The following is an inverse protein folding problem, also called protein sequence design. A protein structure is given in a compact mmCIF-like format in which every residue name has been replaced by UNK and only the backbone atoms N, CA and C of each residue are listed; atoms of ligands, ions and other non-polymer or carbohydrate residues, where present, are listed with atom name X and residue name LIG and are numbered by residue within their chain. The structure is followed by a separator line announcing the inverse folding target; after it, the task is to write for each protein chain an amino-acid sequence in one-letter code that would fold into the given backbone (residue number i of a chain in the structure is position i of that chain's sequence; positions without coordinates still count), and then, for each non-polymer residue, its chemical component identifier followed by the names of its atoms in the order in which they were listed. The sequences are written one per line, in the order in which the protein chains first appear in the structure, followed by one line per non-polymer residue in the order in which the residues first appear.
data_IF_330463034868
#
_entry.id   IF_330463034868
#
_cell.length_a   1.000
_cell.length_b   1.000
_cell.length_c   1.000
_cell.angle_alpha   90.00
_cell.angle_beta   90.00
_cell.angle_gamma   90.00
#
_symmetry.space_group_name_H-M   'P 1'
#
loop_
_entity.id
_entity.type
_entity.pdbx_description
1 polymer ?
#
# COMPACT_ATOMS: atom_id res chain seq x y z
N UNK A 1 -15.99 -10.85 4.27
CA UNK A 1 -18.01 -11.46 4.01
C UNK A 1 -19.03 -11.70 3.38
N UNK A 2 -17.73 -11.65 1.64
CA UNK A 2 -18.71 -12.12 0.89
C UNK A 2 -19.28 -13.88 0.46
N UNK A 3 -20.45 -13.91 0.53
CA UNK A 3 -20.98 -15.20 0.62
C UNK A 3 -20.51 -16.20 -1.08
N UNK A 4 -19.96 -15.09 -1.90
CA UNK A 4 -20.22 -15.70 -3.13
C UNK A 4 -18.55 -15.62 -3.27
N UNK A 5 -17.82 -15.56 -2.60
CA UNK A 5 -16.05 -15.44 -2.86
C UNK A 5 -15.68 -14.41 -3.87
N UNK A 6 -16.67 -13.31 -4.38
CA UNK A 6 -16.15 -12.95 -5.75
C UNK A 6 -15.04 -11.48 -4.93
N UNK A 7 -14.67 -11.22 -3.77
CA UNK A 7 -13.62 -10.45 -3.44
C UNK A 7 -12.29 -11.34 -2.92
N UNK A 8 -11.34 -10.74 -3.70
CA UNK A 8 -10.00 -11.37 -3.61
C UNK A 8 -9.09 -10.38 -3.49
N UNK A 9 -7.97 -10.75 -3.08
CA UNK A 9 -6.85 -9.52 -3.06
C UNK A 9 -5.80 -10.55 -4.06
N UNK A 10 -5.39 -9.35 -5.00
CA UNK A 10 -4.30 -10.11 -5.69
C UNK A 10 -2.97 -10.24 -5.45
N UNK A 11 -2.00 -11.31 -5.59
CA UNK A 11 -0.95 -11.95 -5.05
C UNK A 11 -0.22 -10.80 -5.47
N UNK A 12 0.30 -10.38 -6.27
CA UNK A 12 1.40 -9.90 -7.34
C UNK A 12 1.38 -8.39 -6.53
N UNK A 13 0.37 -7.48 -6.19
CA UNK A 13 0.59 -6.03 -5.81
C UNK A 13 -0.51 -5.93 -4.89
N UNK A 14 -1.24 -6.94 -4.15
CA UNK A 14 -2.03 -6.74 -2.80
C UNK A 14 -3.43 -6.17 -3.05
N UNK A 15 -3.99 -5.49 -4.33
CA UNK A 15 -5.28 -4.48 -4.68
C UNK A 15 -6.53 -5.53 -4.33
N UNK A 16 -6.79 -5.01 -3.88
CA UNK A 16 -8.22 -5.78 -3.31
C UNK A 16 -9.51 -5.74 -4.46
N UNK A 17 -9.70 -6.29 -5.34
CA UNK A 17 -10.67 -6.31 -6.38
C UNK A 17 -12.51 -6.83 -6.12
N UNK A 18 -13.45 -6.89 -6.61
CA UNK A 18 -14.63 -7.14 -6.46
C UNK A 18 -14.81 -7.86 -8.43
N UNK A 19 -14.85 -9.29 -7.89
CA UNK A 19 -14.90 -9.90 -9.81
C UNK A 19 -16.28 -9.48 -9.83
N UNK A 20 -16.41 -8.77 -11.05
CA UNK A 20 -17.54 -8.50 -11.94
C UNK A 20 -18.57 -9.90 -12.15
N UNK A 21 -17.72 -10.42 -12.66
CA UNK A 21 -18.69 -11.84 -13.45
C UNK A 21 -19.48 -12.44 -12.43
N UNK A 22 -18.40 -12.96 -11.10
CA UNK A 22 -18.39 -13.83 -9.99
C UNK A 22 -19.70 -13.34 -8.81
N UNK A 23 -19.70 -11.50 -8.96
CA UNK A 23 -19.84 -10.87 -8.16
C UNK A 23 -22.10 -11.23 -7.97
N UNK A 24 -22.52 -11.69 -7.32
CA UNK A 24 -24.10 -11.93 -7.25
C UNK A 24 -25.26 -10.95 -6.69
N UNK A 25 -24.81 -9.45 -6.11
CA UNK A 25 -25.20 -8.75 -5.50
C UNK A 25 -25.80 -8.70 -4.11
N UNK A 26 -24.81 -10.05 -3.20
CA UNK A 26 -25.60 -10.02 -1.89
C UNK A 26 -25.91 -8.94 -1.11
N UNK A 27 -24.30 -7.84 -1.76
CA UNK A 27 -24.53 -6.93 -0.63
C UNK A 27 -23.89 -6.86 1.37
N UNK A 28 -23.72 -7.95 1.27
CA UNK A 28 -22.88 -8.43 2.86
C UNK A 28 -21.61 -7.43 3.24
N UNK A 29 -20.97 -7.67 1.71
CA UNK A 29 -19.48 -6.42 1.74
C UNK A 29 -19.57 -5.18 1.98
N UNK A 30 -20.86 -4.68 1.38
CA UNK A 30 -21.21 -3.12 2.26
C UNK A 30 -20.66 -2.88 3.17
N UNK A 31 -22.19 -3.76 4.02
CA UNK A 31 -21.82 -3.82 5.58
C UNK A 31 -20.48 -4.46 6.27
N UNK A 32 -19.83 -5.03 5.85
CA UNK A 32 -18.71 -5.49 6.17
C UNK A 32 -17.54 -4.84 5.94
N UNK A 33 -17.88 -3.77 5.17
CA UNK A 33 -16.40 -2.88 4.80
C UNK A 33 -16.33 -2.15 6.47
N UNK A 34 -15.83 -1.72 7.34
CA UNK A 34 -15.65 -1.15 8.23
C UNK A 34 -15.69 0.51 7.60
N UNK A 35 -15.06 0.93 6.77
CA UNK A 35 -14.48 1.90 6.10
C UNK A 35 -15.37 2.52 5.05
N UNK A 36 -16.63 2.00 5.03
CA UNK A 36 -18.20 1.58 3.99
C UNK A 36 -16.84 2.59 2.52
N UNK A 37 -16.05 1.78 2.04
CA UNK A 37 -15.92 1.92 0.93
C UNK A 37 -15.50 0.90 -0.54
N UNK A 38 -16.81 -0.08 -0.13
CA UNK A 38 -17.76 -0.73 -1.22
C UNK A 38 -19.02 -0.25 -1.43
N UNK A 39 -19.19 0.43 -2.29
CA UNK A 39 -20.72 1.22 -3.07
C UNK A 39 -21.22 -0.05 -3.67
N UNK A 40 -22.72 -0.08 -3.52
CA UNK A 40 -23.75 -1.07 -4.31
C UNK A 40 -24.06 -0.22 -5.86
N UNK A 41 -23.75 -0.49 -6.51
CA UNK A 41 -24.41 -0.12 -8.11
C UNK A 41 -25.64 -0.75 -8.15
N UNK A 42 -26.68 0.13 -7.86
CA UNK A 42 -28.41 -0.13 -7.85
C UNK A 42 -28.45 -0.48 -9.44
N UNK A 43 -28.28 -0.50 -10.51
CA UNK A 43 -28.18 -0.37 -11.60
C UNK A 43 -27.84 -2.03 -12.21
N UNK A 44 -26.71 -2.21 -12.00
CA UNK A 44 -25.54 -3.13 -11.91
C UNK A 44 -26.48 -4.22 -11.45
N UNK A 45 -26.63 -4.22 -10.32
CA UNK A 45 -26.86 -4.70 -8.74
C UNK A 45 -25.58 -5.96 -8.73
N UNK A 46 -24.67 -4.71 -8.43
CA UNK A 46 -23.37 -5.80 -8.21
C UNK A 46 -22.84 -4.66 -7.27
N UNK A 47 -21.69 -4.76 -6.48
CA UNK A 47 -21.03 -4.25 -5.83
C UNK A 47 -19.79 -3.47 -6.50
N UNK A 48 -19.03 -2.51 -6.20
CA UNK A 48 -17.73 -1.78 -6.83
C UNK A 48 -17.53 -1.31 -5.79
N UNK A 49 -16.03 -0.68 -6.39
CA UNK A 49 -15.00 -0.38 -4.71
C UNK A 49 -14.10 0.39 -6.16
N UNK A 50 -12.82 1.06 -5.12
CA UNK A 50 -12.01 1.40 -5.46
C UNK A 50 -10.96 0.24 -6.13
N UNK A 51 -10.32 0.42 -7.28
CA UNK A 51 -9.75 -0.57 -7.74
C UNK A 51 -8.15 -0.02 -7.66
N UNK A 52 -7.74 0.84 -6.76
CA UNK A 52 -6.35 1.07 -7.19
C UNK A 52 -5.93 1.92 -8.16
N UNK A 53 -6.56 1.89 -8.79
CA UNK A 53 -6.55 2.08 -10.51
C UNK A 53 -5.01 1.11 -10.89
N UNK A 54 -5.51 0.09 -10.76
CA UNK A 54 -4.42 -1.14 -11.32
C UNK A 54 -4.02 -1.48 -12.60
N UNK A 55 -4.90 -0.55 -13.27
CA UNK A 55 -3.98 -0.71 -15.35
C UNK A 55 -3.18 0.25 -15.29
N UNK A 56 -3.18 1.00 -14.16
CA UNK A 56 -1.85 2.10 -14.08
C UNK A 56 -0.74 1.59 -13.57
N UNK A 57 -0.97 0.99 -12.43
CA UNK A 57 -0.39 0.60 -11.44
C UNK A 57 0.58 -0.98 -11.84
N UNK A 58 0.00 -1.68 -12.90
CA UNK A 58 0.76 -2.49 -13.73
C UNK A 58 1.72 -1.94 -14.55
N UNK A 59 1.55 -0.90 -15.21
CA UNK A 59 2.48 -0.16 -15.98
C UNK A 59 3.51 0.95 -15.17
N UNK A 60 3.70 0.50 -13.54
CA UNK A 60 4.02 1.44 -12.83
C UNK A 60 3.90 3.24 -13.15
N UNK A 61 2.54 3.54 -13.37
CA UNK A 61 1.89 4.61 -13.23
C UNK A 61 1.48 5.27 -11.59
N UNK A 62 1.13 6.08 -11.40
CA UNK A 62 0.92 6.49 -9.68
C UNK A 62 -0.82 6.22 -10.33
N UNK A 63 -1.67 5.99 -8.97
CA UNK A 63 -2.90 6.31 -9.09
C UNK A 63 -3.57 7.63 -9.53
N UNK A 64 -4.63 7.74 -10.11
CA UNK A 64 -5.12 9.33 -10.45
C UNK A 64 -5.21 10.09 -9.44
N UNK A 65 -5.73 9.78 -8.22
CA UNK A 65 -5.83 10.52 -7.22
C UNK A 65 -4.80 10.92 -6.72
N UNK A 66 -3.61 10.30 -6.71
CA UNK A 66 -2.28 10.35 -6.36
C UNK A 66 -1.73 11.64 -7.34
N UNK A 67 -1.46 11.42 -8.81
CA UNK A 67 -0.89 12.35 -9.65
C UNK A 67 -1.78 13.67 -9.79
N UNK A 68 -3.21 13.36 -9.77
CA UNK A 68 -4.00 15.03 -9.55
C UNK A 68 -4.36 15.35 -8.76
N UNK A 69 -3.15 15.01 -6.78
CA UNK A 69 -3.24 15.96 -6.16
C UNK A 69 -2.43 16.92 -6.15
N UNK A 70 -2.88 17.91 -5.68
CA UNK A 70 -2.51 19.34 -5.93
C UNK A 70 -1.78 20.16 -4.78
N UNK A 71 -2.17 19.17 -3.76
CA UNK A 71 -1.15 19.51 -2.29
C UNK A 71 -0.32 18.48 -2.55
N UNK A 72 0.04 17.84 -3.06
CA UNK A 72 1.51 17.10 -2.85
C UNK A 72 1.39 15.95 -2.01
N UNK A 73 0.20 16.12 -1.28
CA UNK A 73 0.64 15.19 -0.16
C UNK A 73 0.27 13.57 -0.18
N UNK A 74 0.49 13.24 -1.27
CA UNK A 74 0.17 11.59 -1.48
C UNK A 74 1.82 10.57 -1.81
N UNK A 75 2.22 9.70 -1.24
CA UNK A 75 3.38 8.30 -1.27
C UNK A 75 2.79 7.42 -2.24
N UNK A 76 3.42 6.80 -2.86
CA UNK A 76 2.74 5.71 -3.40
C UNK A 76 4.69 4.86 -3.38
N UNK A 77 4.60 3.47 -2.62
CA UNK A 77 5.91 2.88 -2.59
C UNK A 77 5.31 1.52 -1.64
N UNK A 78 6.12 0.72 -2.49
CA UNK A 78 6.20 -1.10 -1.89
C UNK A 78 5.80 -0.94 -0.41
N UNK A 79 5.42 -2.22 0.15
CA UNK A 79 5.98 -2.82 1.22
C UNK A 79 6.03 -4.16 1.11
N UNK A 80 7.18 -4.89 1.46
CA UNK A 80 7.19 -6.06 1.54
C UNK A 80 6.54 -6.75 3.02
N UNK A 81 5.39 -7.36 3.02
CA UNK A 81 4.85 -8.02 4.11
C UNK A 81 4.86 -9.07 4.48
N UNK A 82 4.72 -10.22 5.87
CA UNK A 82 4.36 -11.53 6.23
C UNK A 82 3.09 -11.93 5.55
N UNK A 83 2.56 -12.52 4.86
CA UNK A 83 1.39 -13.25 4.73
C UNK A 83 0.46 -14.24 5.91
N UNK A 84 1.38 -14.65 6.32
CA UNK A 84 1.45 -16.02 7.17
C UNK A 84 1.03 -15.52 8.62
N UNK A 85 1.27 -14.49 9.07
CA UNK A 85 1.29 -13.47 10.28
C UNK A 85 -0.05 -12.39 10.33
N UNK A 86 -0.82 -12.69 9.18
CA UNK A 86 -1.73 -11.41 9.03
C UNK A 86 -2.76 -11.70 10.23
N UNK A 87 -3.28 -13.03 10.08
CA UNK A 87 -4.17 -13.54 11.08
C UNK A 87 -3.49 -13.37 12.93
N UNK A 88 -2.34 -13.61 12.82
CA UNK A 88 -2.09 -13.39 14.18
C UNK A 88 -2.48 -12.23 14.36
N UNK A 89 -1.74 -11.12 13.90
CA UNK A 89 -1.91 -9.65 14.31
C UNK A 89 -2.84 -9.31 14.32
N UNK A 90 -4.06 -9.67 12.83
CA UNK A 90 -5.55 -8.85 13.35
C UNK A 90 -6.25 -9.62 14.25
N UNK A 91 -5.46 -10.54 15.44
CA UNK A 91 -6.06 -11.41 16.18
C UNK A 91 -5.26 -10.91 17.72
N UNK A 92 -4.86 -9.80 17.26
CA UNK A 92 -4.35 -9.59 18.79
C UNK A 92 -4.70 -8.78 19.69
N UNK A 93 -4.98 -9.11 21.15
CA UNK A 93 -6.20 -8.88 21.97
C UNK A 93 -6.82 -7.46 22.13
N UNK A 94 -5.72 -6.56 22.37
CA UNK A 94 -5.84 -4.96 22.72
C UNK A 94 -5.71 -4.23 21.57
N UNK A 95 -6.49 -3.15 21.04
CA UNK A 95 -6.68 -2.67 20.09
C UNK A 95 -5.58 -1.50 19.62
N UNK A 96 -5.09 -1.05 20.85
CA UNK A 96 -3.86 -0.37 20.30
C UNK A 96 -2.14 -0.63 20.37
N UNK A 97 -2.31 -2.13 20.26
CA UNK A 97 -1.32 -2.78 19.78
C UNK A 97 -1.37 -2.81 18.94
N UNK A 98 -1.99 -3.05 18.40
CA UNK A 98 -2.45 -3.24 16.44
C UNK A 98 -1.86 -2.97 15.57
N UNK A 99 -1.09 -1.09 15.93
CA UNK A 99 -0.37 -0.47 14.80
C UNK A 99 0.87 -0.38 15.24
N UNK A 100 1.57 -1.18 15.92
CA UNK A 100 2.82 -1.82 16.47
C UNK A 100 3.07 -3.22 15.98
N UNK A 101 2.14 -3.93 15.89
CA UNK A 101 1.99 -5.53 15.40
C UNK A 101 1.53 -5.51 14.25
N UNK A 102 0.85 -4.37 13.28
CA UNK A 102 1.40 -4.19 11.94
C UNK A 102 2.12 -3.95 11.31
N UNK A 103 3.49 -2.58 12.46
CA UNK A 103 4.74 -2.79 11.94
C UNK A 103 5.51 -3.57 11.81
N UNK A 104 5.14 -4.70 12.63
CA UNK A 104 6.15 -6.17 12.99
C UNK A 104 5.90 -6.93 11.95
N UNK A 105 5.16 -7.03 11.10
CA UNK A 105 5.10 -7.97 9.74
C UNK A 105 5.36 -7.14 8.52
N UNK A 106 6.01 -5.84 8.38
CA UNK A 106 6.45 -5.33 7.59
C UNK A 106 8.02 -5.48 7.29
N UNK A 107 8.50 -6.12 6.40
CA UNK A 107 10.17 -6.51 6.33
C UNK A 107 10.91 -5.36 5.74
N UNK A 108 12.13 -5.81 6.68
CA UNK A 108 12.94 -4.65 5.55
C UNK A 108 13.50 -4.83 4.62
N UNK A 109 13.37 -4.03 3.51
CA UNK A 109 13.61 -4.06 1.78
C UNK A 109 15.15 -4.68 1.72
N UNK A 110 16.24 -3.60 3.05
CA UNK A 110 17.25 -4.30 2.80
C UNK A 110 17.63 -5.06 3.62
N UNK A 111 17.58 -5.63 4.59
CA UNK A 111 17.71 -7.03 5.15
C UNK A 111 18.17 -8.58 3.64
N UNK A 112 19.29 -8.87 3.70
CA UNK A 112 19.82 -9.85 2.65
C UNK A 112 18.81 -11.04 3.08
N UNK A 113 18.26 -11.98 4.11
CA UNK A 113 17.49 -12.59 4.53
C UNK A 113 16.47 -12.09 4.04
N UNK A 114 15.64 -11.20 4.03
CA UNK A 114 14.42 -11.08 3.50
C UNK A 114 14.24 -11.06 2.13
N UNK A 115 15.44 -10.16 1.39
CA UNK A 115 15.92 -9.96 0.04
C UNK A 115 15.71 -11.81 -0.69
N UNK A 116 16.41 -12.42 0.18
CA UNK A 116 16.66 -14.09 -0.51
C UNK A 116 15.37 -14.69 -0.01
N UNK A 117 14.73 -14.63 0.93
CA UNK A 117 12.86 -15.04 0.84
C UNK A 117 12.03 -14.56 -0.31
N UNK A 118 12.31 -13.17 -0.18
CA UNK A 118 10.91 -12.40 -1.29
C UNK A 118 11.45 -13.40 -2.74
N UNK A 119 12.88 -12.86 -3.28
CA UNK A 119 13.11 -14.06 -4.34
C UNK A 119 13.03 -15.16 -4.40
N UNK A 120 12.59 -16.09 -3.29
CA UNK A 120 12.41 -17.48 -3.56
C UNK A 120 10.87 -17.48 -3.39
N UNK A 121 10.09 -16.89 -3.06
CA UNK A 121 8.44 -16.70 -2.86
C UNK A 121 7.88 -15.76 -4.46
N UNK A 122 8.57 -15.52 -5.07
CA UNK A 122 8.36 -15.08 -6.26
C UNK A 122 8.68 -13.52 -6.38
N UNK A 123 8.91 -12.80 -5.79
CA UNK A 123 9.34 -11.19 -5.73
C UNK A 123 10.12 -10.92 -6.73
N UNK A 124 9.81 -10.24 -8.49
CA UNK A 124 10.46 -9.52 -8.99
C UNK A 124 11.57 -8.50 -8.69
N UNK A 125 12.86 -8.45 -8.96
CA UNK A 125 13.90 -7.85 -8.44
C UNK A 125 13.82 -6.30 -8.92
N UNK A 126 12.72 -5.50 -9.71
CA UNK A 126 12.45 -4.38 -9.76
C UNK A 126 11.61 -4.17 -8.53
N UNK A 127 10.71 -4.85 -8.28
CA UNK A 127 9.53 -4.71 -6.78
C UNK A 127 11.00 -4.82 -5.37
N UNK A 128 12.02 -5.39 -5.57
CA UNK A 128 12.48 -5.01 -3.88
C UNK A 128 13.32 -3.94 -4.29
N UNK A 129 14.05 -3.25 -5.49
CA UNK A 129 14.38 -2.28 -5.82
C UNK A 129 13.42 -1.04 -5.25
N UNK A 130 12.21 -1.30 -5.73
CA UNK A 130 10.95 -0.30 -5.42
C UNK A 130 11.01 -0.02 -4.02
N UNK A 131 10.69 -1.39 -2.88
CA UNK A 131 10.71 -1.60 -1.77
C UNK A 131 11.42 -0.75 -0.90
N UNK A 132 13.24 -1.15 -1.32
CA UNK A 132 14.24 -0.80 -0.77
C UNK A 132 14.27 1.21 -1.07
N UNK A 133 13.57 2.08 -2.00
CA UNK A 133 13.31 3.06 -1.91
C UNK A 133 12.24 3.88 -1.87
N UNK A 134 11.42 2.89 -0.82
CA UNK A 134 9.98 3.09 -0.84
C UNK A 134 9.59 4.45 0.23
N UNK A 135 9.28 5.45 -0.36
CA UNK A 135 8.80 7.06 0.51
C UNK A 135 7.92 6.16 1.65
N UNK A 136 6.53 5.30 1.25
CA UNK A 136 5.97 4.47 2.58
C UNK A 136 6.07 4.14 3.28
N UNK A 137 7.53 3.24 2.99
CA UNK A 137 8.84 2.36 3.92
C UNK A 137 9.08 3.57 4.77
N UNK A 138 9.76 4.69 4.81
CA UNK A 138 10.67 5.24 5.20
C UNK A 138 9.53 6.03 6.24
N UNK A 139 8.50 6.51 5.60
CA UNK A 139 7.40 7.49 6.63
C UNK A 139 6.62 6.34 7.42
N UNK A 140 6.36 5.12 7.34
CA UNK A 140 5.91 4.62 8.29
C UNK A 140 6.77 3.67 9.11
N UNK A 141 7.56 3.32 8.79
CA UNK A 141 8.88 2.15 9.58
C UNK A 141 10.05 3.16 9.94
N UNK A 142 10.71 3.90 9.12
CA UNK A 142 11.82 4.81 9.45
C UNK A 142 11.71 5.64 10.17
N UNK A 143 11.11 6.99 9.71
CA UNK A 143 10.20 8.14 10.68
C UNK A 143 9.33 8.25 11.77
N UNK A 144 8.46 6.55 11.36
CA UNK A 144 7.34 6.93 12.22
C UNK A 144 6.09 7.91 12.16
N UNK A 145 5.78 8.65 10.82
CA UNK A 145 5.23 9.70 10.40
C UNK A 145 4.26 9.26 10.27
N UNK A 146 4.27 8.40 9.80
CA UNK A 146 2.56 7.57 9.16
C UNK A 146 2.27 6.70 10.16
N UNK A 147 0.80 6.76 9.88
CA UNK A 147 0.11 5.83 11.07
C UNK A 147 -1.40 5.63 10.15
N UNK A 148 -1.52 3.97 10.73
CA UNK A 148 -3.02 3.49 9.91
C UNK A 148 -4.17 4.53 10.00
N UNK A 149 -5.22 4.43 9.34
CA UNK A 149 -6.39 4.86 9.65
C UNK A 149 -7.31 3.60 10.75
N UNK A 150 -7.91 4.11 11.83
CA UNK A 150 -8.98 3.26 12.42
C UNK A 150 -8.30 1.72 12.67
N UNK A 151 -6.85 1.43 13.51
CA UNK A 151 -6.20 0.26 13.34
C UNK A 151 -7.23 -1.02 14.01
N UNK A 152 -7.70 -0.30 14.89
CA UNK A 152 -8.91 -1.21 15.97
C UNK A 152 -10.23 -2.31 14.98
N UNK A 153 -10.54 -1.20 13.99
CA UNK A 153 -10.44 -2.17 13.24
C UNK A 153 -10.07 -4.17 12.68
N UNK A 154 -9.15 -4.17 12.71
CA UNK A 154 -8.85 -5.37 12.69
C UNK A 154 -8.57 -5.85 11.24
N UNK A 155 -8.14 -4.83 9.90
CA UNK A 155 -8.44 -5.24 8.82
C UNK A 155 -6.83 -5.11 8.27
N UNK A 156 -6.03 -4.27 8.79
CA UNK A 156 -4.17 -4.50 8.65
C UNK A 156 -4.61 -3.03 7.49
N UNK A 157 -5.16 -1.70 7.55
CA UNK A 157 -5.26 -1.08 6.51
C UNK A 157 -3.90 -0.20 5.61
N UNK A 158 -3.69 -0.49 4.67
CA UNK A 158 -2.26 -0.66 3.98
C UNK A 158 -2.47 1.19 2.99
N UNK A 159 -3.59 1.86 3.74
CA UNK A 159 -3.24 3.42 3.45
C UNK A 159 -3.00 4.62 5.12
N UNK A 160 -2.22 4.83 4.69
CA UNK A 160 -1.62 5.31 6.23
C UNK A 160 -1.61 6.97 5.83
N UNK A 161 -1.68 7.67 7.14
CA UNK A 161 -1.63 9.41 7.62
C UNK A 161 -0.94 9.87 7.96
N UNK A 162 -0.14 11.00 7.75
CA UNK A 162 0.96 11.75 8.36
C UNK A 162 0.08 12.47 9.15
N UNK A 163 -0.33 13.16 10.81
CA UNK A 163 -1.08 13.44 11.38
C UNK A 163 -0.86 15.30 11.01
N UNK A 164 -1.78 15.82 11.03
CA UNK A 164 -1.91 17.45 10.71
C UNK A 164 -1.43 18.27 11.57
N UNK A 165 -0.15 18.57 11.92
CA UNK A 165 0.19 20.40 12.40
C UNK A 165 -1.18 21.29 12.61
N UNK A 166 -1.22 21.85 13.36
CA UNK A 166 -2.40 23.00 13.26
C UNK A 166 -2.07 24.52 14.05
N UNK A 167 -2.32 25.47 13.78
CA UNK A 167 -2.45 26.64 14.00
C UNK A 167 -2.42 27.20 15.89
N UNK A 168 -1.37 27.72 16.35
CA UNK A 168 -0.87 27.59 17.49
C UNK A 168 -1.89 29.04 18.22
N UNK A 169 -2.20 30.01 17.18
CA UNK A 169 -2.39 31.73 17.47
C UNK A 169 -3.08 31.68 18.85
N UNK A 170 -3.91 31.02 19.56
CA UNK A 170 -4.17 31.48 20.86
C UNK A 170 -3.65 31.02 22.08
N UNK A 171 -2.72 30.25 21.59
CA UNK A 171 -1.26 29.90 22.57
C UNK A 171 -0.71 31.36 22.31
N UNK A 172 -0.44 31.31 21.61
CA UNK A 172 0.70 32.57 20.90
C UNK A 172 -0.24 34.20 21.64
N UNK A 173 -1.43 34.16 21.27
CA UNK A 173 -1.94 35.68 21.65
C UNK A 173 -2.37 35.80 23.22
N UNK A 174 -1.76 34.69 24.37
CA UNK A 174 -2.21 34.27 25.89
C UNK A 174 -0.37 35.05 26.41
N UNK A 175 0.33 34.57 25.53
CA UNK A 175 1.71 35.00 25.94
C UNK A 175 2.28 33.98 26.61
N UNK A 176 1.66 32.83 26.52
CA UNK A 176 2.17 31.84 27.34
C UNK A 176 2.75 30.88 26.01
N UNK A 177 4.07 31.22 25.12
CA UNK A 177 4.79 30.77 24.44
C UNK A 177 5.73 30.20 25.26
N UNK A 178 5.87 29.17 25.89
CA UNK A 178 7.07 28.56 26.37
C UNK A 178 8.18 28.72 25.12
N UNK A 179 8.58 29.14 24.93
CA UNK A 179 9.49 28.73 23.90
C UNK A 179 10.82 27.74 24.44
N UNK A 180 10.61 26.37 24.39
CA UNK A 180 11.72 25.63 24.83
C UNK A 180 12.56 25.61 23.51
N UNK A 181 13.26 27.39 22.96
CA UNK A 181 14.11 27.49 21.91
C UNK A 181 12.66 27.24 20.34
N UNK A 182 12.29 27.95 20.24
CA UNK A 182 11.85 28.48 18.58
C UNK A 182 10.79 27.35 18.29
N UNK A 183 11.07 25.91 18.79
CA UNK A 183 9.33 24.86 18.27
C UNK A 183 8.20 25.39 19.41
N UNK A 184 7.08 25.34 18.91
CA UNK A 184 5.72 25.69 19.38
C UNK A 184 5.86 23.60 20.27
N UNK A 185 4.96 24.17 21.31
CA UNK A 185 5.00 22.77 22.19
C UNK A 185 3.79 22.01 21.60
N UNK A 186 3.43 20.82 21.27
CA UNK A 186 2.83 20.01 21.28
C UNK A 186 1.45 20.27 21.52
N UNK A 187 1.63 20.30 23.01
CA UNK A 187 0.31 20.81 23.90
C UNK A 187 -0.60 21.93 23.36
N UNK A 188 0.20 22.93 22.95
CA UNK A 188 -0.19 24.35 22.18
C UNK A 188 -0.73 24.10 20.67
N UNK A 189 -0.90 22.60 20.28
CA UNK A 189 -1.74 22.64 18.94
C UNK A 189 -3.30 22.76 19.42
N UNK A 190 -3.98 23.60 18.23
CA UNK A 190 -5.51 23.45 18.20
C UNK A 190 -6.10 22.73 18.45
N UNK A 191 -5.91 20.90 17.34
CA UNK A 191 -5.93 19.84 17.18
C UNK A 191 -5.72 18.87 18.69
N UNK A 192 -6.99 18.97 19.82
CA UNK A 192 -6.60 17.92 20.46
C UNK A 192 -6.09 16.56 20.39
N UNK A 193 -5.03 15.93 20.91
CA UNK A 193 -4.62 14.90 20.40
C UNK A 193 -5.25 13.80 20.75
N UNK A 194 -6.09 13.71 21.24
CA UNK A 194 -7.10 12.44 21.74
C UNK A 194 -7.81 12.24 20.36
N UNK A 195 -8.08 13.04 19.97
CA UNK A 195 -8.95 13.57 18.82
C UNK A 195 -8.56 12.73 17.59
N UNK A 196 -7.03 12.85 17.13
CA UNK A 196 -6.16 11.93 16.19
C UNK A 196 -5.84 10.92 16.83
N UNK A 197 -5.61 10.56 17.93
CA UNK A 197 -5.28 9.11 18.36
C UNK A 197 -6.54 8.08 18.41
N UNK A 198 -7.78 8.74 18.47
CA UNK A 198 -9.16 8.32 17.98
C UNK A 198 -9.01 6.99 16.76
N UNK A 199 -8.22 8.16 15.83
CA UNK A 199 -8.21 7.91 14.19
C UNK A 199 -7.31 7.18 13.94
N UNK A 200 -6.23 7.15 14.51
CA UNK A 200 -4.97 6.06 13.84
C UNK A 200 -4.45 5.72 14.76
N UNK A 201 -4.83 5.69 16.18
CA UNK A 201 -3.80 4.61 16.78
C UNK A 201 -4.83 4.11 17.91
N UNK A 202 -6.21 3.78 17.82
CA UNK A 202 -6.79 3.51 18.70
C UNK A 202 -7.18 4.11 19.77
N UNK A 203 -7.06 5.23 19.85
CA UNK A 203 -6.69 6.09 21.08
C UNK A 203 -5.60 6.07 22.28
N UNK A 204 -4.05 5.60 21.23
CA UNK A 204 -3.04 6.10 22.21
C UNK A 204 -2.26 7.06 21.71
N UNK A 205 -2.14 8.17 22.07
CA UNK A 205 -1.68 9.40 22.09
C UNK A 205 0.07 9.48 21.45
N UNK A 206 0.72 8.57 22.10
CA UNK A 206 2.26 8.28 22.43
C UNK A 206 2.87 8.14 20.76
N UNK A 207 2.34 7.32 19.57
CA UNK A 207 2.50 7.54 18.43
C UNK A 207 2.02 8.71 17.97
N UNK A 208 1.50 9.33 18.00
CA UNK A 208 0.42 10.72 17.21
C UNK A 208 2.18 11.97 17.93
N UNK A 209 1.78 12.06 19.03
CA UNK A 209 2.84 12.63 19.42
C UNK A 209 4.01 12.99 18.83
N UNK A 210 4.60 11.21 18.93
CA UNK A 210 5.97 11.20 18.73
C UNK A 210 6.07 11.72 17.30
N UNK A 211 4.95 11.56 16.25
CA UNK A 211 5.36 12.25 14.89
C UNK A 211 4.91 13.44 14.60
N UNK A 212 4.14 13.84 15.48
CA UNK A 212 3.64 15.59 15.49
C UNK A 212 5.29 16.15 16.15
N UNK A 213 5.49 15.62 16.97
CA UNK A 213 7.35 16.13 17.79
C UNK A 213 8.26 16.15 16.74
N UNK A 214 8.31 15.03 15.51
CA UNK A 214 9.14 14.78 14.85
C UNK A 214 9.10 15.89 13.41
N UNK A 215 7.72 16.18 13.29
CA UNK A 215 7.36 17.03 12.07
C UNK A 215 7.66 18.43 12.70
N UNK A 216 7.65 19.01 13.61
CA UNK A 216 8.22 20.02 14.00
C UNK A 216 9.82 20.50 14.26
N UNK A 217 10.42 19.01 15.11
CA UNK A 217 11.78 18.90 14.89
C UNK A 217 12.67 19.27 13.83
N UNK A 218 12.08 18.68 13.11
CA UNK A 218 12.18 18.56 11.35
C UNK A 218 12.23 20.73 11.13
N UNK A 219 10.78 20.64 10.78
CA UNK A 219 10.63 22.32 10.67
C UNK A 219 11.95 23.61 11.57
N UNK A 220 12.18 23.22 12.74
CA UNK A 220 12.79 24.08 13.51
C UNK A 220 14.39 23.36 13.45
N UNK A 221 14.92 22.43 13.23
CA UNK A 221 16.14 22.39 12.34
C UNK A 221 16.31 22.86 11.16
N UNK A 222 15.67 23.00 10.32
CA UNK A 222 15.75 23.48 8.80
C UNK A 222 16.00 24.82 8.96
N UNK A 223 14.95 25.68 10.06
CA UNK A 223 15.02 26.80 10.44
C UNK A 223 16.18 27.55 11.20
N UNK A 224 16.95 26.87 11.66
CA UNK A 224 18.02 26.60 12.02
C UNK A 224 19.33 26.77 11.36
N UNK A 225 19.24 26.35 10.12
CA UNK A 225 20.28 26.00 9.50
C UNK A 225 20.02 26.84 8.64
N UNK A 226 18.76 27.45 8.02
CA UNK A 226 18.57 28.24 6.42
C UNK A 226 18.18 29.66 6.95
N UNK A 227 17.99 29.97 8.43
CA UNK A 227 17.79 31.49 8.91
C UNK A 227 18.72 32.13 9.31
N UNK A 228 19.36 31.00 10.64
CA UNK A 228 20.40 31.42 11.80
C UNK A 228 21.48 30.85 11.08
N UNK A 229 21.55 30.10 10.32
CA UNK A 229 23.49 29.45 10.00
C UNK A 229 23.69 28.51 10.67
N UNK A 230 23.21 28.08 11.72
CA UNK A 230 23.96 27.13 12.97
C UNK A 230 22.82 26.09 12.79
N UNK A 231 24.06 24.75 13.15
CA UNK A 231 23.26 23.27 12.90
C UNK A 231 22.89 22.94 14.68
N UNK A 232 21.95 22.68 15.04
CA UNK A 232 20.90 22.89 16.42
C UNK A 232 20.73 21.54 16.15
N UNK A 233 21.69 20.72 16.99
CA UNK A 233 21.37 19.29 16.62
C UNK A 233 20.51 18.94 17.65
N UNK A 234 20.48 19.72 18.89
CA UNK A 234 19.85 19.61 20.36
C UNK A 234 17.93 18.95 20.21
N UNK A 235 17.65 19.83 18.90
CA UNK A 235 16.66 19.76 18.43
C UNK A 235 16.30 18.27 18.06
N UNK A 236 16.76 17.23 17.33
CA UNK A 236 17.16 16.01 17.06
C UNK A 236 17.09 15.02 18.00
N UNK A 237 17.78 15.16 18.91
CA UNK A 237 18.18 14.43 19.96
C UNK A 237 16.99 14.37 20.59
N UNK A 238 16.59 15.10 20.77
CA UNK A 238 15.36 15.28 21.57
C UNK A 238 13.86 14.04 21.11
N UNK A 239 13.97 13.93 19.69
CA UNK A 239 13.15 12.75 19.17
C UNK A 239 13.57 11.89 18.64
N UNK A 240 14.91 11.16 18.88
CA UNK A 240 15.91 10.53 18.07
C UNK A 240 15.86 10.57 16.76
N UNK A 241 16.17 11.76 16.28
CA UNK A 241 16.01 11.75 14.71
C UNK A 241 18.10 11.92 14.39
N UNK A 242 18.52 11.50 13.17
CA UNK A 242 19.60 11.90 12.92
C UNK A 242 19.56 12.88 11.89
N UNK A 243 20.49 13.82 11.70
CA UNK A 243 21.06 14.56 10.67
C UNK A 243 20.27 14.31 9.30
N UNK A 244 20.79 13.16 8.86
CA UNK A 244 20.56 12.43 7.56
C UNK A 244 19.21 11.92 7.21
N UNK A 245 18.60 11.44 8.37
CA UNK A 245 16.97 11.12 8.31
C UNK A 245 16.29 12.55 8.00
N UNK A 246 16.62 13.81 8.74
CA UNK A 246 15.88 14.99 8.54
C UNK A 246 16.05 15.73 7.43
N UNK A 247 17.36 15.65 6.92
CA UNK A 247 17.43 16.09 5.07
C UNK A 247 16.87 15.19 4.63
N UNK A 248 16.73 14.08 4.62
CA UNK A 248 15.39 12.87 3.71
C UNK A 248 14.25 13.16 4.26
N UNK A 249 13.88 13.48 5.39
CA UNK A 249 12.42 13.81 5.34
C UNK A 249 11.93 14.87 4.92
N UNK A 250 13.00 16.05 4.65
CA UNK A 250 13.08 17.20 4.28
C UNK A 250 13.07 17.42 2.75
N UNK A 251 13.34 16.15 2.49
CA UNK A 251 13.45 16.12 0.57
C UNK A 251 12.17 14.86 0.05
N UNK A 252 11.79 14.48 1.22
CA UNK A 252 10.76 13.55 0.80
C UNK A 252 9.36 14.60 1.09
N UNK A 253 9.38 15.62 2.39
CA UNK A 253 7.97 16.04 2.71
C UNK A 253 8.09 17.78 2.12
N UNK A 254 9.05 17.78 1.94
CA UNK A 254 8.83 19.62 1.81
C UNK A 254 9.91 19.62 0.11
N UNK A 255 10.52 19.05 -0.39
CA UNK A 255 11.01 19.42 -1.89
C UNK A 255 9.45 18.63 -2.95
N UNK A 256 9.79 17.50 -2.45
CA UNK A 256 8.61 16.19 -2.50
C UNK A 256 8.28 15.93 -4.17
N UNK A 257 9.74 15.88 -5.15
CA UNK A 257 10.10 15.41 -6.44
C UNK A 257 9.15 14.42 -6.98
N UNK A 258 8.69 14.40 -8.39
CA UNK A 258 7.72 13.26 -8.61
C UNK A 258 7.98 11.93 -8.14
N UNK A 259 9.29 11.43 -8.63
CA UNK A 259 10.26 10.68 -8.60
C UNK A 259 10.53 9.93 -7.00
N UNK A 260 9.95 11.17 -6.24
CA UNK A 260 10.46 10.85 -4.79
C UNK A 260 9.19 10.11 -4.13
N UNK A 261 7.90 10.89 -4.83
CA UNK A 261 6.56 10.54 -4.29
C UNK A 261 6.19 9.33 -4.76
N UNK A 262 6.45 9.01 -5.85
CA UNK A 262 5.77 7.75 -6.84
C UNK A 262 6.97 6.99 -7.26
N UNK A 263 6.94 5.81 -6.26
CA UNK A 263 7.86 4.47 -6.49
C UNK A 263 7.26 3.40 -6.70
N UNK A 264 6.86 3.03 -8.16
CA UNK A 264 6.13 2.12 -7.99
C UNK A 264 6.42 1.01 -9.32
N UNK A 265 6.69 0.12 -9.15
CA UNK A 265 7.51 -0.76 -9.92
C UNK A 265 6.36 -1.74 -10.58
N UNK A 266 6.86 -1.93 -12.31
CA UNK A 266 5.77 -2.24 -13.23
C UNK A 266 5.32 -3.96 -12.81
N UNK A 267 3.92 -3.65 -13.08
CA UNK A 267 3.53 -5.16 -12.94
C UNK A 267 3.69 -6.43 -14.38
N UNK A 268 4.59 -7.25 -13.89
CA UNK A 268 5.40 -8.19 -15.17
C UNK A 268 4.02 -9.06 -15.11
N UNK A 269 3.14 -8.37 -16.04
CA UNK A 269 1.58 -9.48 -16.47
C UNK A 269 2.06 -10.40 -17.40
N UNK A 270 3.86 -10.51 -17.94
CA UNK A 270 4.44 -11.49 -18.79
C UNK A 270 3.77 -12.28 -18.04
N UNK A 271 4.35 -12.75 -17.12
CA UNK A 271 4.65 -13.62 -15.81
C UNK A 271 3.30 -15.02 -16.02
N UNK A 272 2.17 -14.07 -16.36
CA UNK A 272 0.71 -15.03 -15.88
C UNK A 272 0.25 -15.02 -16.63
N UNK A 273 0.68 -14.44 -18.36
CA UNK A 273 0.18 -14.60 -19.63
C UNK A 273 1.02 -14.41 -20.42
N UNK A 274 0.36 -15.08 -21.64
CA UNK A 274 0.90 -15.78 -23.40
C UNK A 274 0.86 -13.95 -23.76
N UNK A 275 1.71 -12.92 -23.03
CA UNK A 275 1.93 -11.52 -23.75
C UNK A 275 1.78 -11.29 -24.94
N UNK A 276 2.54 -12.31 -25.76
CA UNK A 276 2.55 -11.66 -27.16
C UNK A 276 1.40 -11.55 -27.70
N UNK A 277 0.46 -13.00 -27.77
CA UNK A 277 -1.04 -12.87 -28.52
C UNK A 277 -1.63 -11.88 -27.64
N UNK A 278 -1.49 -11.89 -26.83
CA UNK A 278 -2.03 -10.58 -25.68
C UNK A 278 -2.41 -9.40 -26.15
N UNK A 279 -0.81 -9.37 -26.62
CA UNK A 279 -0.40 -7.32 -27.31
C UNK A 279 -1.17 -7.21 -28.80
N UNK A 280 -0.92 -8.30 -29.37
CA UNK A 280 -1.48 -8.99 -30.47
C UNK A 280 -3.29 -8.33 -30.77
N UNK A 281 -3.91 -9.34 -29.63
CA UNK A 281 -5.61 -9.18 -29.97
C UNK A 281 -5.87 -8.57 -28.75
N UNK A 282 -5.73 -8.03 -27.97
CA UNK A 282 -6.23 -7.58 -26.70
C UNK A 282 -6.46 -5.84 -27.42
N UNK A 283 -7.83 -5.34 -27.04
CA UNK A 283 -8.99 -4.12 -27.49
C UNK A 283 -9.68 -4.41 -28.27
N UNK A 284 -9.49 -5.66 -29.43
CA UNK A 284 -11.14 -6.00 -29.84
C UNK A 284 -12.21 -6.87 -29.57
N UNK A 285 -12.81 -5.93 -28.93
CA UNK A 285 -14.35 -6.58 -28.11
C UNK A 285 -15.30 -7.35 -29.18
N UNK A 286 -14.80 -8.18 -30.19
CA UNK A 286 -15.96 -8.59 -31.09
C UNK A 286 -15.94 -9.43 -30.38
N UNK A 287 -17.49 -9.56 -29.71
CA UNK A 287 -18.31 -10.29 -29.52
C UNK A 287 -17.53 -11.01 -27.61
N UNK A 288 -17.31 -12.30 -27.48
CA UNK A 288 -16.06 -12.69 -25.97
C UNK A 288 -14.88 -13.09 -26.41
N UNK A 289 -14.22 -12.95 -27.47
CA UNK A 289 -12.85 -12.97 -27.90
C UNK A 289 -11.97 -12.72 -27.17
N UNK A 290 -11.97 -11.67 -26.14
CA UNK A 290 -10.97 -11.37 -25.01
C UNK A 290 -11.38 -12.46 -23.87
N UNK A 291 -12.38 -12.97 -23.63
CA UNK A 291 -12.35 -14.20 -23.14
C UNK A 291 -11.83 -14.36 -21.56
N UNK A 292 -11.76 -14.01 -20.50
CA UNK A 292 -10.91 -14.29 -19.14
C UNK A 292 -11.21 -16.25 -18.99
N UNK A 293 -12.25 -16.62 -19.53
CA UNK A 293 -12.40 -17.83 -19.51
C UNK A 293 -11.08 -18.89 -19.17
N UNK A 294 -11.07 -20.22 -18.96
CA UNK A 294 -9.90 -20.81 -18.88
C UNK A 294 -10.31 -22.57 -19.82
N UNK A 295 -11.64 -22.31 -20.68
CA UNK A 295 -11.75 -23.66 -21.62
C UNK A 295 -11.51 -23.05 -22.90
N UNK A 296 -11.06 -23.86 -23.53
CA UNK A 296 -10.47 -23.28 -24.82
C UNK A 296 -12.10 -24.03 -25.98
N UNK A 297 -12.93 -24.52 -25.07
CA UNK A 297 -15.27 -24.91 -25.52
C UNK A 297 -15.50 -23.71 -25.23
N UNK A 298 -15.88 -22.88 -26.23
CA UNK A 298 -17.05 -22.29 -25.86
C UNK A 298 -18.72 -22.86 -26.88
N UNK A 299 -19.59 -22.49 -26.49
CA UNK A 299 -21.32 -22.66 -26.69
C UNK A 299 -21.08 -22.31 -28.19
N UNK A 300 -20.51 -21.19 -28.56
CA UNK A 300 -21.18 -20.98 -30.20
C UNK A 300 -19.63 -21.02 -30.86
N UNK A 301 -18.92 -21.85 -30.66
CA UNK A 301 -17.82 -22.63 -31.60
C UNK A 301 -16.17 -21.39 -31.94
N UNK A 302 -16.13 -20.26 -31.22
CA UNK A 302 -15.60 -18.90 -31.49
C UNK A 302 -14.48 -19.38 -30.99
N UNK A 303 -13.21 -19.33 -31.66
CA UNK A 303 -12.01 -18.91 -31.17
C UNK A 303 -11.62 -17.70 -30.23
N UNK A 304 -10.64 -17.63 -29.55
CA UNK A 304 -10.21 -16.14 -29.01
C UNK A 304 -9.30 -15.51 -30.02
N UNK A 305 -9.71 -13.83 -30.02
CA UNK A 305 -8.91 -13.22 -30.55
C UNK A 305 -7.40 -13.08 -30.17
N UNK A 306 -7.32 -13.05 -28.95
CA UNK A 306 -6.14 -12.87 -28.25
C UNK A 306 -5.36 -14.14 -28.03
N UNK A 307 -5.34 -15.46 -28.91
CA UNK A 307 -5.06 -16.67 -28.60
C UNK A 307 -3.99 -17.02 -30.19
N UNK A 308 -2.99 -17.43 -29.75
CA UNK A 308 -1.75 -18.11 -30.78
C UNK A 308 -3.14 -20.34 -31.09
N UNK A 309 -3.82 -19.81 -32.61
CA UNK A 309 -4.78 -21.05 -32.71
C UNK A 309 -4.46 -22.04 -33.63
N UNK A 310 -2.65 -21.68 -34.42
CA UNK A 310 -2.50 -22.21 -34.87
C UNK A 310 -0.95 -22.90 -34.41
N UNK A 311 -0.89 -24.43 -34.24
CA UNK A 311 0.89 -24.36 -33.38
C UNK A 311 1.85 -24.75 -34.19
N UNK A 312 2.51 -24.17 -33.95
CA UNK A 312 4.44 -24.72 -34.76
C UNK A 312 4.21 -26.33 -35.17
N UNK A 313 4.86 -26.76 -36.06
CA UNK A 313 4.94 -28.21 -36.24
C UNK A 313 6.60 -28.15 -36.54
N UNK A 314 7.31 -27.01 -36.72
CA UNK A 314 8.57 -26.98 -36.38
C UNK A 314 9.29 -28.14 -34.81
N UNK A 315 9.34 -29.60 -35.07
CA UNK A 315 10.20 -29.82 -33.55
C UNK A 315 9.52 -31.76 -34.08
N UNK A 316 9.88 -32.57 -34.61
CA UNK A 316 9.71 -33.54 -34.18
C UNK A 316 10.55 -34.55 -33.22
N UNK A 317 9.73 -34.55 -31.83
CA UNK A 317 10.30 -35.48 -31.20
C UNK A 317 9.23 -35.68 -30.13
N UNK A 318 9.35 -36.83 -29.81
CA UNK A 318 8.07 -37.70 -28.78
C UNK A 318 6.87 -37.27 -28.19
N UNK A 319 6.04 -38.33 -28.34
CA UNK A 319 5.06 -38.40 -27.72
C UNK A 319 5.24 -38.78 -26.14
N UNK A 320 5.20 -37.63 -25.24
CA UNK A 320 5.17 -38.02 -23.96
C UNK A 320 3.97 -36.97 -23.20
N UNK A 321 3.07 -37.73 -23.07
CA UNK A 321 1.77 -37.12 -22.86
C UNK A 321 2.39 -36.53 -21.09
N UNK A 322 3.05 -35.57 -20.69
CA UNK A 322 3.51 -34.70 -20.05
C UNK A 322 2.14 -34.11 -19.33
N UNK A 323 1.74 -34.52 -18.74
CA UNK A 323 0.41 -34.25 -17.47
C UNK A 323 1.19 -32.13 -16.67
N UNK A 324 0.19 -31.21 -17.10
CA UNK A 324 0.20 -30.17 -16.69
C UNK A 324 0.55 -29.98 -14.90
N UNK A 325 1.77 -29.86 -14.52
CA UNK A 325 2.07 -30.12 -12.99
C UNK A 325 1.10 -29.89 -12.44
N UNK A 326 0.42 -31.22 -11.69
CA UNK A 326 -0.02 -31.11 -10.49
C UNK A 326 0.24 -30.25 -9.59
N UNK A 327 0.39 -29.59 -8.97
CA UNK A 327 0.20 -29.13 -7.49
C UNK A 327 0.30 -29.50 -6.93
N UNK A 328 1.23 -30.47 -5.99
CA UNK A 328 0.86 -31.90 -5.40
C UNK A 328 0.26 -30.78 -4.02
N UNK A 329 -1.21 -30.77 -3.91
CA UNK A 329 -1.26 -30.71 -2.17
C UNK A 329 -0.66 -30.94 -1.99
N UNK A 330 0.53 -30.84 -0.95
CA UNK A 330 0.87 -31.40 0.51
C UNK A 330 0.02 -30.68 1.28
N UNK A 331 -1.11 -30.93 0.98
CA UNK A 331 -2.08 -31.12 2.57
C UNK A 331 -1.00 -32.32 3.50
N UNK A 332 -0.18 -31.79 4.13
CA UNK A 332 0.43 -32.54 4.91
C UNK A 332 -0.09 -32.40 6.80
N UNK A 333 -1.67 -33.18 6.52
CA UNK A 333 -2.03 -33.92 8.13
C UNK A 333 -0.72 -33.86 8.91
N UNK A 334 0.01 -33.17 9.85
CA UNK A 334 0.49 -33.52 11.12
C UNK A 334 -0.38 -32.71 12.25
N UNK A 335 -1.29 -33.12 13.09
CA UNK A 335 -1.98 -32.71 14.19
C UNK A 335 -1.88 -31.47 14.45
#
# INVERSE_FOLDING_TARGET
TCPSGAIYKREEDGIVLIDQDKCRGWRMCVSGCPYKKIYYNWKSGKSEKCIFCYPRIEVGQPTVCSETCVGRIRYLGVLLYDADRIAEVAATPNDQDLYKKQLEIFLDPNDPDIIAQARKDGVPDNWLEAAQRSPVYMLAMDWQLALPLHPEYRTLPMVWYVPPLSPIQSAADSGAIGMNGIIPDVDSLRIPLKYLANMLTAGDEAPVLLALKRLLAMRAYKRSEEVDGEVNHKVLDEVNLTREQVESMYRYLAIANYEDRFVIPTGHREYAVEAFPEKSGCGFSFGNGCSDGNSNLGLFGNNRANSTTVKSLSGSESATEGNPLEIRQLFSSRR
#
